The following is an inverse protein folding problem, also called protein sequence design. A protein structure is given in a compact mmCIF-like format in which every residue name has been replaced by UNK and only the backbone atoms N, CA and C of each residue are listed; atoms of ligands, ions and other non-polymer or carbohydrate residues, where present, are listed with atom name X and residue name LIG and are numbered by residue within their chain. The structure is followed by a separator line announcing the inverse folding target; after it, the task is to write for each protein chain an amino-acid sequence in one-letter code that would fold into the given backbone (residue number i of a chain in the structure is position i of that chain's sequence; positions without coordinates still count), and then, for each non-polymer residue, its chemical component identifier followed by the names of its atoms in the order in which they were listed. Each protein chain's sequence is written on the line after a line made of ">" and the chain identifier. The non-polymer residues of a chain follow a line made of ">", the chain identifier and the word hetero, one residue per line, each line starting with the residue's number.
data_IF_062682157102
#
_entry.id   IF_062682157102
#
_cell.length_a   1.000
_cell.length_b   1.000
_cell.length_c   1.000
_cell.angle_alpha   90.00
_cell.angle_beta   90.00
_cell.angle_gamma   90.00
#
_symmetry.space_group_name_H-M   'P 1'
#
loop_
_entity.id
_entity.type
_entity.pdbx_description
1 polymer ?
#
# COMPACT_ATOMS: atom_id res chain seq x y z
N UNK A 1 -17.27 69.85 27.00
CA UNK A 1 -17.54 68.72 25.57
C UNK A 1 -16.63 68.90 24.69
N UNK A 2 -15.69 69.60 24.40
CA UNK A 2 -14.77 69.54 23.80
C UNK A 2 -13.33 68.70 23.78
N UNK A 3 -13.01 68.18 24.53
CA UNK A 3 -12.25 67.44 24.90
C UNK A 3 -12.54 65.46 24.89
N UNK A 4 -13.55 65.48 24.95
CA UNK A 4 -14.57 64.09 24.34
C UNK A 4 -14.33 64.15 23.22
N UNK A 5 -14.41 65.20 22.14
CA UNK A 5 -14.89 64.88 20.68
C UNK A 5 -13.47 64.80 20.11
N UNK A 6 -12.17 65.42 20.62
CA UNK A 6 -10.67 65.58 20.26
C UNK A 6 -10.46 64.07 20.55
N UNK A 7 -10.89 63.21 21.38
CA UNK A 7 -10.08 61.85 21.77
C UNK A 7 -11.07 61.38 21.39
N UNK A 8 -12.49 61.19 20.67
CA UNK A 8 -13.43 60.15 19.87
C UNK A 8 -12.93 60.46 18.32
N UNK A 9 -12.17 61.79 17.79
CA UNK A 9 -11.28 61.74 16.80
C UNK A 9 -10.39 61.03 16.14
N UNK A 10 -9.09 61.10 17.35
CA UNK A 10 -8.10 60.40 17.55
C UNK A 10 -8.56 58.42 17.43
N UNK A 11 -9.47 58.43 18.28
CA UNK A 11 -10.24 56.41 18.27
C UNK A 11 -10.61 56.13 16.85
N UNK A 12 -11.29 56.90 16.60
CA UNK A 12 -12.33 56.99 14.66
C UNK A 12 -10.67 56.62 13.68
N UNK A 13 -9.87 57.42 14.08
CA UNK A 13 -8.78 57.41 12.81
C UNK A 13 -7.73 56.10 13.42
N UNK A 14 -7.75 56.25 14.60
CA UNK A 14 -6.99 54.79 14.84
C UNK A 14 -7.30 53.40 14.79
N UNK A 15 -8.95 53.16 14.46
CA UNK A 15 -9.23 52.49 14.19
C UNK A 15 -10.23 52.15 13.17
N UNK A 16 -9.65 53.01 12.11
CA UNK A 16 -10.28 53.64 10.56
C UNK A 16 -11.56 53.24 10.48
N UNK A 17 -12.03 54.21 11.36
CA UNK A 17 -13.96 54.37 11.35
C UNK A 17 -14.26 55.40 10.87
N UNK A 18 -14.96 56.37 10.19
CA UNK A 18 -15.80 57.39 9.64
C UNK A 18 -16.01 58.14 11.16
N UNK A 19 -14.96 59.22 11.11
CA UNK A 19 -15.16 60.61 11.99
C UNK A 19 -16.04 60.74 12.29
N UNK A 20 -16.87 61.56 11.27
CA UNK A 20 -18.14 62.12 11.60
C UNK A 20 -19.46 60.96 11.90
N UNK A 21 -18.92 59.86 11.65
CA UNK A 21 -20.34 58.79 12.06
C UNK A 21 -20.10 58.99 13.52
N UNK A 22 -18.77 58.63 14.23
CA UNK A 22 -18.81 58.82 15.92
C UNK A 22 -18.62 59.50 16.67
N UNK A 23 -18.73 61.14 16.02
CA UNK A 23 -18.85 62.28 16.64
C UNK A 23 -20.32 62.24 16.33
N UNK A 24 -21.25 62.47 15.58
CA UNK A 24 -22.68 62.34 15.43
C UNK A 24 -23.44 61.48 16.20
N UNK A 25 -23.10 60.01 16.54
CA UNK A 25 -23.40 59.31 17.40
C UNK A 25 -23.44 59.74 19.29
N UNK A 26 -22.02 60.25 19.26
CA UNK A 26 -21.62 60.83 20.23
C UNK A 26 -23.02 61.96 20.65
N UNK A 27 -23.46 63.04 19.82
CA UNK A 27 -23.39 64.62 19.84
C UNK A 27 -25.15 64.25 19.95
N UNK A 28 -25.68 63.33 19.37
CA UNK A 28 -26.92 62.42 19.60
C UNK A 28 -27.10 61.68 20.65
N UNK A 29 -26.66 60.95 21.19
CA UNK A 29 -26.84 60.12 22.28
C UNK A 29 -26.83 58.72 21.82
N UNK A 30 -26.92 58.39 20.22
CA UNK A 30 -27.05 57.53 20.12
C UNK A 30 -25.91 56.36 19.63
N UNK A 31 -26.54 54.99 20.18
CA UNK A 31 -25.83 53.78 20.04
C UNK A 31 -25.44 53.28 18.00
N UNK A 32 -23.92 53.70 18.24
CA UNK A 32 -23.72 52.79 16.59
C UNK A 32 -23.54 51.38 16.71
N UNK A 33 -24.41 50.70 16.42
CA UNK A 33 -24.42 49.49 15.94
C UNK A 33 -23.92 49.08 14.91
N UNK A 34 -22.54 48.37 14.95
CA UNK A 34 -22.37 47.60 13.76
C UNK A 34 -22.77 46.03 13.31
N UNK A 35 -24.03 46.18 12.19
CA UNK A 35 -24.48 45.64 11.75
C UNK A 35 -23.64 45.05 10.78
N UNK A 36 -23.00 43.90 10.92
CA UNK A 36 -22.13 42.93 9.73
C UNK A 36 -23.11 42.43 9.04
N UNK A 37 -23.47 43.23 8.25
CA UNK A 37 -24.37 42.72 6.78
C UNK A 37 -23.37 41.72 6.02
N UNK A 38 -23.45 40.22 6.50
CA UNK A 38 -23.06 39.78 5.27
C UNK A 38 -23.71 40.25 4.14
N UNK A 39 -23.08 40.87 3.48
CA UNK A 39 -23.54 41.30 1.62
C UNK A 39 -23.03 40.24 0.77
N UNK A 40 -24.53 39.37 1.10
CA UNK A 40 -24.53 38.81 -0.99
C UNK A 40 -24.07 39.15 -1.55
N UNK A 41 -22.88 39.53 -2.10
CA UNK A 41 -22.69 40.53 -3.49
C UNK A 41 -23.34 40.12 -4.30
N UNK A 42 -24.53 39.60 -4.55
CA UNK A 42 -25.49 38.99 -5.59
C UNK A 42 -26.56 40.33 -5.70
N UNK A 43 -26.81 41.48 -4.30
CA UNK A 43 -28.38 42.07 -4.73
C UNK A 43 -27.79 43.63 -5.02
N UNK A 44 -26.81 43.68 -5.47
CA UNK A 44 -26.38 45.22 -5.91
C UNK A 44 -26.44 45.74 -7.69
N UNK A 45 -27.01 44.63 -7.85
CA UNK A 45 -27.46 43.80 -9.50
C UNK A 45 -28.78 44.33 -9.63
N UNK A 46 -29.57 45.32 -9.19
CA UNK A 46 -30.48 46.19 -9.78
C UNK A 46 -30.65 45.77 -11.19
N UNK A 47 -31.66 44.85 -12.12
CA UNK A 47 -32.80 44.45 -12.94
C UNK A 47 -32.93 43.05 -13.07
N UNK A 48 -34.08 43.06 -12.64
CA UNK A 48 -35.29 41.96 -12.92
C UNK A 48 -35.00 40.93 -13.92
N UNK A 49 -34.40 39.70 -13.77
CA UNK A 49 -35.00 38.83 -14.35
C UNK A 49 -34.90 37.89 -13.31
N UNK A 50 -36.02 37.14 -12.99
CA UNK A 50 -35.87 35.81 -12.20
C UNK A 50 -35.26 34.87 -13.11
N UNK A 51 -34.09 34.85 -13.53
CA UNK A 51 -33.97 33.66 -14.11
C UNK A 51 -34.26 32.58 -13.08
N UNK A 52 -34.89 31.71 -12.97
CA UNK A 52 -35.06 30.71 -12.05
C UNK A 52 -34.11 29.33 -12.50
N UNK A 53 -32.87 29.53 -11.26
CA UNK A 53 -31.63 28.89 -11.62
C UNK A 53 -32.31 27.52 -12.15
N UNK A 54 -31.69 26.88 -12.45
CA UNK A 54 -32.10 25.39 -13.16
C UNK A 54 -30.86 24.52 -12.34
N UNK A 55 -31.21 24.08 -11.29
CA UNK A 55 -29.96 23.20 -10.64
C UNK A 55 -29.54 22.61 -11.37
N UNK A 56 -28.54 22.14 -12.21
CA UNK A 56 -28.18 21.33 -12.90
C UNK A 56 -27.49 20.16 -12.28
N UNK A 57 -28.97 18.91 -12.63
CA UNK A 57 -28.22 17.92 -12.13
C UNK A 57 -26.80 17.15 -12.80
N UNK A 58 -26.22 17.84 -14.15
CA UNK A 58 -25.43 17.18 -14.33
C UNK A 58 -23.98 16.78 -13.22
N UNK A 59 -23.63 17.66 -12.93
CA UNK A 59 -22.92 17.04 -11.30
C UNK A 59 -23.68 15.75 -10.90
N UNK A 60 -24.21 16.14 -10.66
CA UNK A 60 -25.32 14.53 -9.85
C UNK A 60 -25.31 13.29 -10.83
N UNK A 61 -25.38 13.38 -11.95
CA UNK A 61 -25.53 12.61 -13.27
C UNK A 61 -23.76 11.92 -13.49
N UNK A 62 -22.96 12.96 -13.12
CA UNK A 62 -20.94 12.06 -13.39
C UNK A 62 -21.09 11.55 -12.14
N UNK A 63 -21.47 11.71 -10.89
CA UNK A 63 -21.78 10.90 -9.17
C UNK A 63 -22.34 9.75 -9.73
N UNK A 64 -23.46 9.46 -10.27
CA UNK A 64 -24.22 8.30 -10.76
C UNK A 64 -23.17 7.62 -11.50
N UNK A 65 -23.07 8.35 -12.60
CA UNK A 65 -22.33 6.83 -13.15
C UNK A 65 -20.50 6.70 -13.33
N UNK A 66 -20.07 7.64 -12.01
CA UNK A 66 -18.73 7.24 -11.56
C UNK A 66 -19.35 6.07 -10.49
N UNK A 67 -20.27 5.79 -10.18
CA UNK A 67 -20.63 4.52 -8.77
C UNK A 67 -20.66 3.71 -9.18
N UNK A 68 -21.64 3.69 -10.32
CA UNK A 68 -22.02 3.01 -11.12
C UNK A 68 -20.72 2.07 -12.08
N UNK A 69 -19.99 3.11 -12.77
CA UNK A 69 -18.71 2.53 -13.26
C UNK A 69 -17.83 1.36 -12.26
N UNK A 70 -17.42 2.26 -11.20
CA UNK A 70 -17.04 1.09 -10.19
C UNK A 70 -17.77 -0.22 -9.63
N UNK A 71 -18.90 0.00 -9.71
CA UNK A 71 -19.83 -1.26 -9.11
C UNK A 71 -19.23 -2.31 -10.72
N UNK A 72 -19.76 -1.42 -11.60
CA UNK A 72 -19.42 -2.75 -12.92
C UNK A 72 -18.11 -3.58 -12.64
N UNK A 73 -16.76 -2.49 -12.38
CA UNK A 73 -15.30 -3.05 -12.73
C UNK A 73 -15.31 -4.11 -11.22
N UNK A 74 -15.85 -3.39 -10.12
CA UNK A 74 -15.75 -4.29 -8.47
C UNK A 74 -16.63 -5.85 -9.23
N UNK A 75 -17.46 -6.17 -9.42
CA UNK A 75 -18.21 -6.78 -9.66
C UNK A 75 -17.82 -8.06 -11.17
N UNK A 76 -17.87 -7.16 -12.37
CA UNK A 76 -16.85 -8.14 -12.72
C UNK A 76 -14.99 -8.86 -12.52
N UNK A 77 -14.39 -7.70 -11.64
CA UNK A 77 -13.19 -8.25 -11.23
C UNK A 77 -13.27 -9.08 -10.45
N UNK A 78 -14.45 -9.43 -9.66
CA UNK A 78 -14.79 -10.52 -8.67
C UNK A 78 -15.35 -11.72 -9.32
N UNK A 79 -16.16 -11.34 -10.66
CA UNK A 79 -16.84 -12.40 -11.34
C UNK A 79 -15.41 -13.08 -12.27
N UNK A 80 -14.41 -12.06 -13.02
CA UNK A 80 -13.57 -12.61 -12.95
C UNK A 80 -12.69 -13.46 -12.64
N UNK A 81 -12.34 -12.92 -11.16
CA UNK A 81 -11.17 -14.14 -10.16
C UNK A 81 -12.21 -15.38 -9.86
N UNK A 82 -13.29 -15.39 -9.35
CA UNK A 82 -14.12 -16.57 -9.52
C UNK A 82 -14.00 -17.81 -10.73
N UNK A 83 -13.60 -17.23 -12.14
CA UNK A 83 -14.22 -17.75 -13.33
C UNK A 83 -12.93 -18.18 -13.00
N UNK A 84 -11.73 -17.75 -12.87
CA UNK A 84 -10.22 -17.88 -13.42
C UNK A 84 -9.42 -18.39 -12.14
N UNK A 85 -10.08 -18.75 -11.32
CA UNK A 85 -9.79 -20.17 -10.14
C UNK A 85 -10.66 -21.10 -10.63
N UNK A 86 -9.22 -22.01 -10.84
CA UNK A 86 -10.08 -23.76 -10.94
C UNK A 86 -11.32 -24.00 -10.12
N UNK A 87 -12.40 -24.45 -10.39
CA UNK A 87 -13.93 -24.66 -9.87
C UNK A 87 -12.77 -26.10 -9.10
N UNK A 88 -13.49 -25.95 -7.65
CA UNK A 88 -12.79 -27.34 -6.78
C UNK A 88 -14.36 -28.34 -7.71
N UNK A 89 -13.55 -29.19 -8.27
CA UNK A 89 -14.38 -30.22 -8.73
C UNK A 89 -14.54 -31.34 -7.51
N UNK A 90 -15.92 -31.24 -7.16
CA UNK A 90 -16.19 -32.10 -6.22
C UNK A 90 -15.00 -33.40 -6.10
N UNK A 91 -14.62 -33.44 -5.65
CA UNK A 91 -13.45 -35.00 -5.64
C UNK A 91 -14.40 -36.05 -4.95
N UNK A 92 -15.05 -36.73 -5.70
CA UNK A 92 -15.34 -38.18 -5.10
C UNK A 92 -14.17 -39.09 -5.14
N UNK A 93 -14.09 -39.29 -3.95
CA UNK A 93 -12.82 -40.25 -3.20
C UNK A 93 -13.14 -41.60 -3.93
N UNK A 94 -12.34 -42.17 -4.70
CA UNK A 94 -12.40 -43.97 -4.90
C UNK A 94 -11.51 -44.11 -4.53
N UNK A 95 -10.81 -44.82 -3.15
CA UNK A 95 -10.02 -45.51 -2.76
C UNK A 95 -9.78 -47.04 -3.75
N UNK A 96 -8.95 -47.57 -4.43
CA UNK A 96 -8.37 -48.52 -4.35
C UNK A 96 -7.15 -48.64 -5.88
N UNK A 97 -6.43 -49.02 -5.29
CA UNK A 97 -5.17 -49.84 -5.85
C UNK A 97 -3.96 -49.71 -6.60
N UNK A 98 -2.76 -50.00 -5.81
CA UNK A 98 -1.90 -50.45 -6.40
C UNK A 98 -0.39 -51.14 -5.71
N UNK A 99 -0.95 -52.60 -5.01
CA UNK A 99 -0.76 -53.49 -5.35
C UNK A 99 1.23 -53.55 -5.28
N UNK A 100 1.92 -53.81 -3.97
CA UNK A 100 2.73 -54.71 -3.64
C UNK A 100 3.41 -55.56 -4.50
N UNK A 101 4.51 -55.80 -5.16
CA UNK A 101 4.90 -56.87 -5.61
C UNK A 101 6.56 -56.77 -5.82
N UNK A 102 7.38 -56.93 -4.97
CA UNK A 102 8.93 -57.26 -4.79
C UNK A 102 9.36 -58.08 -6.00
N UNK A 103 10.36 -57.51 -6.35
CA UNK A 103 11.13 -58.54 -7.25
C UNK A 103 12.98 -57.78 -6.83
N UNK A 104 13.74 -58.64 -7.08
CA UNK A 104 15.39 -58.22 -6.29
C UNK A 104 15.97 -58.99 -7.35
N UNK A 105 17.05 -58.30 -7.87
CA UNK A 105 18.38 -58.91 -8.28
C UNK A 105 19.29 -57.91 -8.61
N UNK A 106 20.50 -57.65 -7.95
CA UNK A 106 21.59 -57.92 -8.47
C UNK A 106 22.52 -57.05 -9.32
N UNK A 107 23.42 -56.07 -9.30
CA UNK A 107 25.09 -56.21 -9.19
C UNK A 107 25.57 -54.96 -10.00
N UNK A 108 26.89 -54.30 -9.65
CA UNK A 108 27.40 -54.28 -8.80
C UNK A 108 28.48 -53.05 -8.77
N UNK A 109 29.18 -52.52 -7.92
CA UNK A 109 30.54 -51.80 -8.44
C UNK A 109 30.05 -50.14 -8.75
N UNK A 110 30.73 -49.05 -8.46
CA UNK A 110 31.37 -48.74 -7.32
C UNK A 110 31.51 -46.75 -7.50
N UNK A 111 30.74 -46.78 -6.07
CA UNK A 111 31.99 -46.37 -4.95
C UNK A 111 33.21 -45.09 -5.83
N UNK A 112 33.15 -43.63 -5.23
CA UNK A 112 33.77 -42.87 -3.82
C UNK A 112 33.64 -41.75 -4.09
N UNK A 113 33.61 -40.43 -3.57
CA UNK A 113 32.87 -40.43 -1.92
C UNK A 113 32.64 -38.68 -1.89
N UNK A 114 31.49 -38.50 -1.49
CA UNK A 114 31.64 -37.91 -0.09
C UNK A 114 31.53 -35.90 -0.57
N UNK A 115 30.38 -35.11 -0.07
CA UNK A 115 29.93 -35.13 1.02
C UNK A 115 28.18 -35.16 1.03
N UNK A 116 27.36 -35.97 1.68
CA UNK A 116 25.88 -35.79 1.58
C UNK A 116 25.85 -34.79 2.69
N UNK A 117 24.68 -33.60 2.42
CA UNK A 117 23.35 -33.72 3.46
C UNK A 117 22.27 -34.13 2.92
N UNK A 118 21.68 -34.80 2.77
CA UNK A 118 19.99 -35.54 2.57
C UNK A 118 19.83 -34.51 3.94
N UNK A 119 18.38 -33.60 3.74
CA UNK A 119 17.92 -32.61 4.59
C UNK A 119 16.63 -32.43 3.38
N UNK A 120 15.65 -33.65 3.93
CA UNK A 120 13.94 -33.28 3.55
C UNK A 120 13.93 -32.32 2.86
N UNK A 121 13.29 -32.49 1.20
CA UNK A 121 12.95 -32.06 -0.03
C UNK A 121 12.26 -30.67 0.47
N UNK A 122 12.61 -29.70 0.64
CA UNK A 122 12.48 -28.11 1.11
C UNK A 122 12.56 -27.19 0.07
N UNK A 123 11.12 -27.80 -1.00
CA UNK A 123 10.86 -26.96 -2.24
C UNK A 123 10.29 -25.45 -2.17
N UNK A 124 11.12 -24.93 -2.58
CA UNK A 124 10.73 -23.45 -2.70
C UNK A 124 9.92 -23.50 -4.35
N UNK A 125 8.56 -23.29 -4.46
CA UNK A 125 8.37 -22.91 -5.98
C UNK A 125 7.56 -20.98 -5.51
N UNK A 126 8.22 -20.18 -6.73
CA UNK A 126 7.87 -18.81 -7.18
C UNK A 126 7.34 -18.49 -7.90
N UNK A 127 5.72 -17.87 -7.65
CA UNK A 127 5.03 -17.18 -8.58
C UNK A 127 4.85 -16.24 -8.66
N UNK A 128 4.09 -15.03 -9.75
CA UNK A 128 3.75 -14.04 -9.71
C UNK A 128 4.48 -13.20 -10.68
N UNK A 129 4.46 -11.76 -11.09
CA UNK A 129 5.22 -11.16 -12.46
C UNK A 129 5.08 -10.21 -12.23
N UNK A 130 5.60 -8.84 -12.83
CA UNK A 130 5.46 -7.13 -11.97
C UNK A 130 6.25 -6.83 -10.98
N UNK A 131 5.65 -6.57 -9.95
CA UNK A 131 6.57 -5.91 -8.84
C UNK A 131 6.11 -6.82 -7.67
N UNK A 132 5.37 -7.73 -7.96
CA UNK A 132 5.45 -8.98 -6.76
C UNK A 132 5.29 -10.12 -7.06
N UNK A 133 5.84 -10.97 -6.50
CA UNK A 133 6.44 -12.29 -5.89
C UNK A 133 5.54 -12.98 -5.40
N UNK A 134 5.48 -13.94 -5.15
CA UNK A 134 5.00 -14.97 -3.91
C UNK A 134 5.57 -16.62 -4.61
N UNK A 135 6.76 -16.40 -3.09
CA UNK A 135 8.05 -17.57 -2.74
C UNK A 135 6.99 -18.46 -1.83
N UNK A 136 6.53 -19.65 -1.96
CA UNK A 136 6.47 -21.05 -1.37
C UNK A 136 7.19 -21.92 -0.39
N UNK A 137 7.38 -21.47 0.77
CA UNK A 137 8.79 -22.54 0.89
C UNK A 137 8.62 -23.70 2.33
N UNK A 138 8.26 -24.77 1.83
CA UNK A 138 7.67 -26.20 2.58
C UNK A 138 9.06 -26.11 3.77
N UNK A 139 8.68 -26.14 4.83
CA UNK A 139 9.59 -26.01 6.18
C UNK A 139 9.56 -26.90 7.21
N UNK A 140 9.44 -27.85 7.90
CA UNK A 140 9.37 -28.55 9.07
C UNK A 140 9.93 -27.70 9.89
N UNK A 141 10.73 -26.43 10.18
CA UNK A 141 11.34 -26.08 11.06
C UNK A 141 10.39 -24.54 11.03
N UNK A 142 10.25 -23.89 12.64
CA UNK A 142 9.50 -22.83 12.71
C UNK A 142 10.30 -21.98 12.64
N UNK A 143 11.74 -21.84 12.45
CA UNK A 143 11.91 -20.60 12.06
C UNK A 143 12.74 -20.87 10.62
N UNK A 144 13.38 -19.40 9.59
CA UNK A 144 13.72 -19.71 8.28
C UNK A 144 14.72 -18.52 8.61
N UNK A 145 15.93 -19.11 8.07
CA UNK A 145 17.00 -18.12 7.84
C UNK A 145 16.61 -17.39 6.12
N UNK A 146 16.58 -16.11 6.06
CA UNK A 146 17.01 -15.31 5.14
C UNK A 146 17.68 -14.02 5.04
N UNK A 147 18.77 -14.80 3.42
CA UNK A 147 20.00 -13.90 3.51
C UNK A 147 19.56 -13.19 1.85
N UNK A 148 20.24 -11.88 2.46
CA UNK A 148 19.53 -11.00 1.10
C UNK A 148 21.37 -10.83 0.55
N UNK A 149 21.55 -10.78 -0.63
CA UNK A 149 23.06 -10.34 -1.25
C UNK A 149 22.49 -9.41 -2.26
N UNK A 150 23.67 -8.55 -2.44
CA UNK A 150 23.66 -7.57 -3.46
C UNK A 150 25.32 -7.87 -4.33
N UNK A 151 25.23 -8.15 -5.87
CA UNK A 151 26.60 -8.18 -6.45
C UNK A 151 27.06 -6.97 -6.42
N UNK A 152 26.39 -6.16 -7.60
CA UNK A 152 27.06 -4.84 -8.10
C UNK A 152 25.96 -3.54 -8.17
N UNK A 153 25.23 -3.60 -7.42
CA UNK A 153 24.05 -2.50 -6.97
C UNK A 153 24.13 -2.06 -5.35
N UNK A 154 23.14 -1.22 -5.38
CA UNK A 154 22.80 -0.29 -4.19
C UNK A 154 21.24 -0.71 -4.10
N UNK A 155 20.60 -1.74 -2.85
CA UNK A 155 19.46 -1.82 -3.08
C UNK A 155 18.98 -1.71 -1.16
N UNK A 156 18.07 -0.44 -0.82
CA UNK A 156 17.50 -0.98 0.25
C UNK A 156 16.33 -2.11 0.25
N UNK A 157 16.13 -2.91 1.22
CA UNK A 157 15.37 -4.27 1.61
C UNK A 157 15.36 -3.84 3.18
N UNK A 158 13.45 -4.56 2.65
CA UNK A 158 13.09 -4.52 4.20
C UNK A 158 12.48 -6.52 4.41
N UNK A 159 12.77 -6.55 5.33
CA UNK A 159 12.25 -7.99 6.08
C UNK A 159 11.35 -8.14 7.32
N UNK A 160 9.89 -8.05 6.57
CA UNK A 160 8.87 -7.78 7.64
C UNK A 160 9.10 -9.15 8.76
N UNK A 161 8.75 -8.63 10.26
CA UNK A 161 8.70 -9.46 11.00
C UNK A 161 10.18 -10.46 11.30
N UNK A 162 11.25 -9.43 11.14
CA UNK A 162 12.57 -9.67 11.49
C UNK A 162 13.35 -8.33 12.16
N UNK A 163 15.10 -8.84 12.18
CA UNK A 163 15.23 -7.70 12.58
C UNK A 163 15.31 -6.43 11.80
N UNK A 164 15.71 -6.93 10.28
CA UNK A 164 15.39 -6.05 9.04
C UNK A 164 14.49 -5.42 8.70
N UNK A 165 13.37 -5.24 9.58
CA UNK A 165 11.63 -4.71 9.34
C UNK A 165 12.07 -3.14 9.20
N UNK A 166 12.51 -2.68 9.70
CA UNK A 166 13.32 -0.80 9.50
C UNK A 166 14.29 -1.01 8.62
N UNK A 167 14.46 -1.68 7.80
CA UNK A 167 15.27 -1.24 6.37
C UNK A 167 16.74 -1.17 6.55
N UNK A 168 17.49 -2.05 5.46
CA UNK A 168 18.89 -2.23 5.57
C UNK A 168 19.10 -1.52 4.01
N UNK A 169 20.35 -0.62 3.80
CA UNK A 169 20.68 -0.38 2.69
C UNK A 169 22.05 -1.15 2.22
N UNK A 170 21.85 -2.53 1.24
CA UNK A 170 22.88 -3.41 0.88
C UNK A 170 23.66 -2.35 -0.25
N UNK A 171 25.06 -2.33 -0.34
CA UNK A 171 25.53 -1.85 -0.79
C UNK A 171 27.41 -2.37 -1.51
N UNK A 172 28.30 -2.21 -2.11
CA UNK A 172 29.51 -2.56 -1.67
C UNK A 172 30.59 -2.51 -0.75
N UNK A 173 29.86 -2.27 0.52
CA UNK A 173 30.62 -2.11 1.54
C UNK A 173 30.08 -3.43 2.51
N UNK A 174 28.56 -3.21 2.29
CA UNK A 174 27.94 -4.42 3.17
C UNK A 174 27.00 -5.14 1.99
N UNK A 175 27.89 -5.99 1.25
CA UNK A 175 27.14 -6.67 0.30
C UNK A 175 26.01 -7.48 0.89
N UNK A 176 26.17 -7.91 2.12
CA UNK A 176 25.37 -8.93 2.34
C UNK A 176 24.41 -9.10 3.63
N UNK A 177 23.50 -9.55 4.19
CA UNK A 177 22.84 -9.44 5.71
C UNK A 177 21.61 -10.41 5.71
N UNK A 178 21.69 -10.80 6.76
CA UNK A 178 21.53 -12.21 7.12
C UNK A 178 20.14 -11.60 8.23
N UNK A 179 19.04 -12.85 8.30
CA UNK A 179 18.10 -12.55 9.35
C UNK A 179 17.35 -12.94 9.67
N UNK A 180 16.76 -13.73 10.80
CA UNK A 180 15.97 -15.24 11.10
C UNK A 180 14.38 -14.35 11.08
N UNK A 181 13.49 -15.08 10.56
CA UNK A 181 12.24 -15.17 10.27
C UNK A 181 11.51 -16.06 11.19
N UNK A 182 10.25 -16.02 11.52
CA UNK A 182 9.28 -17.14 12.35
C UNK A 182 8.26 -17.68 10.90
N UNK A 183 8.70 -18.77 11.44
CA UNK A 183 7.35 -19.74 9.79
C UNK A 183 6.22 -19.29 10.34
N UNK A 184 5.67 -18.95 11.26
CA UNK A 184 4.16 -18.95 11.86
C UNK A 184 3.29 -17.73 11.15
N UNK A 185 3.97 -16.95 10.31
CA UNK A 185 3.21 -16.05 9.56
C UNK A 185 3.77 -15.77 8.31
N UNK A 186 3.16 -15.06 7.26
CA UNK A 186 3.81 -14.65 5.70
C UNK A 186 4.56 -13.72 6.16
N UNK A 187 5.98 -13.65 5.67
CA UNK A 187 6.89 -12.58 5.41
C UNK A 187 6.58 -12.08 4.35
N UNK A 188 6.94 -10.82 4.31
CA UNK A 188 6.58 -9.55 3.37
C UNK A 188 8.75 -9.36 3.13
N UNK A 189 9.19 -9.45 2.03
CA UNK A 189 10.69 -8.67 1.40
C UNK A 189 10.25 -7.66 1.13
N UNK A 190 10.41 -6.35 0.90
CA UNK A 190 10.88 -5.22 0.17
C UNK A 190 11.33 -5.00 -0.41
N UNK A 191 12.32 -5.15 -2.11
CA UNK A 191 12.90 -4.53 -2.20
C UNK A 191 13.19 -3.36 -2.89
N UNK A 192 14.13 -1.96 -2.52
CA UNK A 192 14.18 -1.23 -3.61
C UNK A 192 14.87 -0.82 -4.75
N UNK A 193 15.59 -2.19 -5.40
CA UNK A 193 16.40 -2.24 -6.46
C UNK A 193 16.15 -3.94 -6.70
N UNK A 194 15.62 -4.46 -7.22
CA UNK A 194 15.22 -5.93 -7.47
C UNK A 194 16.80 -6.38 -8.25
N UNK A 195 17.39 -5.47 -9.18
CA UNK A 195 18.30 -5.84 -10.47
C UNK A 195 19.65 -6.37 -9.58
N UNK A 196 19.91 -7.14 -9.65
CA UNK A 196 21.40 -7.30 -9.07
C UNK A 196 21.60 -7.85 -7.75
N UNK A 197 20.13 -8.13 -6.90
CA UNK A 197 19.84 -8.18 -5.86
C UNK A 197 19.38 -10.27 -5.64
N UNK A 198 20.02 -10.98 -4.86
CA UNK A 198 20.01 -12.32 -4.54
C UNK A 198 19.44 -12.17 -3.27
N UNK A 199 18.03 -13.60 -3.38
CA UNK A 199 17.10 -13.37 -2.20
C UNK A 199 17.21 -14.84 -1.58
N UNK A 200 17.86 -15.44 -0.52
CA UNK A 200 17.79 -16.82 -0.51
C UNK A 200 17.45 -16.90 0.87
N UNK A 201 16.54 -18.34 1.46
CA UNK A 201 15.93 -18.72 1.99
C UNK A 201 16.24 -20.00 2.66
N UNK A 202 16.69 -20.17 3.68
CA UNK A 202 17.21 -21.46 4.25
C UNK A 202 18.55 -22.09 3.40
N UNK A 203 19.52 -21.25 2.61
CA UNK A 203 20.48 -21.52 1.58
C UNK A 203 19.68 -21.95 0.19
N UNK A 204 18.05 -21.92 0.19
CA UNK A 204 17.82 -21.75 -1.20
C UNK A 204 17.37 -20.42 -2.12
N UNK A 205 17.59 -20.49 -3.15
CA UNK A 205 17.65 -18.97 -4.01
C UNK A 205 16.21 -19.01 -3.99
N UNK A 206 15.56 -17.49 -4.25
CA UNK A 206 14.44 -17.44 -4.64
C UNK A 206 14.46 -16.76 -6.23
N UNK A 207 14.32 -17.38 -7.05
CA UNK A 207 13.88 -17.00 -8.23
C UNK A 207 13.61 -15.59 -8.71
N UNK A 208 14.16 -14.18 -8.92
CA UNK A 208 13.63 -12.83 -8.65
C UNK A 208 13.36 -12.42 -9.76
N UNK A 209 13.53 -13.45 -10.98
CA UNK A 209 13.92 -12.76 -12.68
C UNK A 209 12.55 -12.38 -13.40
N UNK A 210 11.31 -12.73 -12.05
CA UNK A 210 10.04 -12.38 -12.35
C UNK A 210 9.46 -11.15 -12.02
N UNK A 211 10.35 -10.42 -11.45
CA UNK A 211 10.57 -8.89 -11.02
C UNK A 211 10.58 -8.03 -11.73
N UNK A 212 9.60 -7.47 -12.57
CA UNK A 212 10.02 -6.52 -14.26
C UNK A 212 10.34 -5.14 -13.79
N UNK A 213 10.08 -4.95 -12.22
CA UNK A 213 9.89 -3.17 -12.18
C UNK A 213 11.49 -2.83 -11.23
N UNK A 214 11.52 -1.79 -10.91
CA UNK A 214 12.84 -1.24 -10.40
C UNK A 214 12.70 -1.80 -9.09
N UNK A 215 11.94 -1.84 -8.49
CA UNK A 215 11.22 -1.99 -6.78
C UNK A 215 10.85 -3.11 -6.78
N UNK A 216 10.19 -4.16 -6.07
CA UNK A 216 9.53 -5.28 -5.40
C UNK A 216 9.34 -5.72 -4.51
N UNK A 217 8.52 -6.76 -4.37
CA UNK A 217 8.07 -7.27 -2.71
C UNK A 217 7.83 -8.60 -3.15
N UNK A 218 8.75 -9.21 -2.11
CA UNK A 218 8.37 -10.84 -2.39
C UNK A 218 7.33 -11.13 -1.02
N UNK A 219 6.37 -11.64 -1.07
CA UNK A 219 5.86 -12.53 -0.21
C UNK A 219 5.89 -14.16 0.24
N UNK A 220 6.80 -14.28 0.87
CA UNK A 220 6.99 -15.58 1.34
C UNK A 220 6.24 -16.27 2.49
N UNK A 221 5.70 -17.43 2.03
CA UNK A 221 4.52 -18.20 2.66
C UNK A 221 5.30 -19.58 2.92
N UNK A 222 5.14 -19.64 4.47
CA UNK A 222 5.80 -21.15 4.85
C UNK A 222 4.60 -22.03 4.56
N UNK A 223 4.59 -23.16 4.57
CA UNK A 223 3.79 -24.52 4.76
C UNK A 223 4.70 -25.05 4.89
N UNK A 224 4.16 -26.09 6.29
CA UNK A 224 4.59 -27.15 7.17
C UNK A 224 3.50 -28.75 6.41
N UNK A 225 4.54 -29.60 6.57
CA UNK A 225 3.34 -30.99 6.42
C UNK A 225 2.60 -31.61 7.50
#
# INVERSE_FOLDING_TARGET
>A
TFYARSFLRKYAWAVELDEGIVLDAYDSGSMITYEEVDVDEEDLSGRRRSNKKKTSYLPLFYFVLFALSILIFVTYYVWNYIQTQPSPSSANYSVVNSTSSTISSSSSSSSQTSSSSSTTESTITVSGEGNRIEARYKTSKETATVQLAVSDATSWVSVSGSELEGGVTLSADNKNVKTTVSTKNPVTITLGVVKGVTVTVDNQTIDTSKLTTQTGTVTLTFTTD
#
